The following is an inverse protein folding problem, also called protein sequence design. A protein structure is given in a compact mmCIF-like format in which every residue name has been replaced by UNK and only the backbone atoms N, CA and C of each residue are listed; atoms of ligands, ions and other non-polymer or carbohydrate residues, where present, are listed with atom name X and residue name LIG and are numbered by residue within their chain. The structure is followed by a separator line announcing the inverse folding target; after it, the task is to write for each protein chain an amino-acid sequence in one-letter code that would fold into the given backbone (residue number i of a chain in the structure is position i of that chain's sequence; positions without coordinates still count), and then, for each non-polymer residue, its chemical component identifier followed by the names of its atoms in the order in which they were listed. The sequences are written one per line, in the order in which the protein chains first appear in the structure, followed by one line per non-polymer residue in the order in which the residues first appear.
data_IF_491631041816
#
_entry.id   IF_491631041816
#
_cell.length_a   1.000
_cell.length_b   1.000
_cell.length_c   1.000
_cell.angle_alpha   90.00
_cell.angle_beta   90.00
_cell.angle_gamma   90.00
#
_symmetry.space_group_name_H-M   'P 1'
#
loop_
_entity.id
_entity.type
_entity.pdbx_description
1 polymer ?
#
# COMPACT_ATOMS: atom_id res chain seq x y z
N UNK A 1 -2.76 -14.28 1.80
CA UNK A 1 -2.25 -12.94 1.31
C UNK A 1 -2.95 -12.35 -0.21
N UNK A 2 -3.45 -11.22 0.07
CA UNK A 2 -4.40 -10.51 -1.27
C UNK A 2 -2.98 -9.43 -1.31
N UNK A 3 -2.16 -9.82 -2.94
CA UNK A 3 -1.70 -8.46 -3.26
C UNK A 3 -2.05 -8.22 -4.91
N UNK A 4 -1.24 -7.38 -5.19
CA UNK A 4 -1.47 -6.67 -6.46
C UNK A 4 -0.20 -6.35 -7.18
N UNK A 5 0.28 -7.05 -8.15
CA UNK A 5 1.29 -6.23 -9.22
C UNK A 5 1.07 -4.78 -9.77
N UNK A 6 1.80 -4.16 -9.64
CA UNK A 6 2.16 -2.25 -9.74
C UNK A 6 2.74 -2.62 -11.35
N UNK A 7 1.83 -2.42 -12.18
CA UNK A 7 2.35 -2.16 -13.61
C UNK A 7 3.76 -1.32 -13.53
N UNK A 8 4.10 -1.20 -14.39
CA UNK A 8 5.53 -0.39 -14.73
C UNK A 8 5.35 0.99 -14.32
N UNK A 9 3.91 1.47 -15.39
CA UNK A 9 3.61 3.18 -15.13
C UNK A 9 3.24 3.18 -14.20
N UNK A 10 2.47 2.12 -13.12
CA UNK A 10 2.44 2.80 -11.54
C UNK A 10 3.77 2.96 -10.74
N UNK A 11 4.57 1.89 -10.96
CA UNK A 11 5.77 2.03 -10.36
C UNK A 11 6.30 3.02 -10.88
N UNK A 12 6.73 3.63 -11.41
CA UNK A 12 7.24 5.24 -11.87
C UNK A 12 6.26 6.52 -11.22
N UNK A 13 5.06 6.36 -11.36
CA UNK A 13 4.51 7.33 -10.55
C UNK A 13 4.57 7.59 -9.19
N UNK A 14 4.69 6.49 -8.31
CA UNK A 14 5.18 5.79 -6.94
C UNK A 14 6.63 6.26 -6.52
N UNK A 15 7.38 6.16 -7.60
CA UNK A 15 8.55 6.59 -7.42
C UNK A 15 9.38 5.15 -6.90
N UNK A 16 8.47 4.35 -7.46
CA UNK A 16 8.92 2.59 -7.23
C UNK A 16 10.11 2.35 -8.18
N UNK A 17 10.50 0.91 -7.68
CA UNK A 17 11.37 0.00 -9.06
C UNK A 17 10.61 -0.59 -9.73
N UNK A 18 10.21 -1.12 -10.31
CA UNK A 18 9.47 -2.46 -11.11
C UNK A 18 10.86 -3.32 -11.36
N UNK A 19 10.42 -4.87 -11.00
CA UNK A 19 8.51 -5.06 -10.63
C UNK A 19 8.73 -4.88 -9.21
N UNK A 20 7.25 -4.75 -8.86
CA UNK A 20 6.61 -4.36 -7.52
C UNK A 20 5.39 -4.55 -7.12
N UNK A 21 5.10 -4.82 -6.07
CA UNK A 21 3.94 -5.86 -5.66
C UNK A 21 3.34 -4.63 -4.08
N UNK A 22 1.73 -4.65 -4.20
CA UNK A 22 1.47 -4.06 -3.30
C UNK A 22 0.40 -5.26 -2.08
N UNK A 23 0.89 -5.26 -1.11
CA UNK A 23 0.02 -6.00 -0.02
C UNK A 23 -0.92 -5.48 0.37
N UNK A 24 -2.45 -6.08 0.40
CA UNK A 24 -3.84 -5.41 0.28
C UNK A 24 -4.53 -5.76 1.48
N UNK A 25 -4.14 -7.38 2.35
CA UNK A 25 -4.58 -7.39 3.61
C UNK A 25 -3.60 -7.28 4.55
N UNK A 26 -3.16 -6.89 4.57
CA UNK A 26 -1.78 -6.70 6.17
C UNK A 26 -1.77 -4.49 5.48
N UNK A 27 -1.63 -4.10 6.97
CA UNK A 27 -1.09 -2.81 6.85
C UNK A 27 -0.45 -2.21 8.30
N UNK A 28 0.27 -1.39 8.40
CA UNK A 28 1.02 -0.70 9.54
C UNK A 28 -0.11 0.11 9.76
N UNK A 29 -0.30 0.18 11.10
CA UNK A 29 -0.56 1.57 11.79
C UNK A 29 0.44 2.34 12.47
N UNK A 30 0.52 3.66 12.26
CA UNK A 30 1.39 3.87 12.43
C UNK A 30 0.91 5.60 13.04
N UNK A 31 1.83 6.20 14.19
CA UNK A 31 1.33 7.45 14.34
C UNK A 31 2.02 8.54 14.17
N UNK A 32 1.90 9.52 13.12
CA UNK A 32 2.70 10.34 12.83
C UNK A 32 3.97 11.07 13.30
N UNK A 33 3.50 11.07 14.07
CA UNK A 33 4.61 11.72 15.92
C UNK A 33 5.65 10.82 15.91
N UNK A 34 5.09 9.51 15.89
CA UNK A 34 6.22 8.21 16.29
C UNK A 34 6.00 7.48 14.64
N UNK A 35 6.95 8.22 13.72
CA UNK A 35 7.04 7.43 12.57
C UNK A 35 8.77 7.80 12.02
N UNK A 36 9.17 7.47 13.41
CA UNK A 36 11.14 6.97 13.67
C UNK A 36 11.55 6.19 12.12
N UNK A 37 10.98 5.15 12.13
CA UNK A 37 10.87 3.98 11.38
C UNK A 37 11.28 4.61 9.51
N UNK A 38 10.19 5.85 9.14
CA UNK A 38 10.49 6.57 7.99
C UNK A 38 11.79 7.13 8.09
N UNK A 39 12.81 7.15 6.67
CA UNK A 39 13.52 7.78 6.38
C UNK A 39 13.65 8.92 5.99
N UNK A 40 11.78 9.40 5.36
CA UNK A 40 11.45 10.48 5.28
C UNK A 40 9.48 10.18 5.41
N UNK A 41 9.05 11.76 5.82
CA UNK A 41 7.38 11.61 5.18
C UNK A 41 7.36 12.09 4.47
N UNK A 42 8.07 12.67 3.59
CA UNK A 42 7.85 13.31 2.33
C UNK A 42 7.02 12.10 0.62
N UNK A 43 5.72 12.40 0.16
CA UNK A 43 5.37 11.26 -0.59
C UNK A 43 6.65 11.05 -1.34
N UNK A 44 6.80 9.77 -1.44
CA UNK A 44 7.50 9.67 -3.15
C UNK A 44 7.17 9.48 -4.20
N UNK A 45 5.67 9.87 -4.50
CA UNK A 45 5.03 9.85 -5.68
C UNK A 45 3.61 9.45 -5.09
N UNK A 46 2.62 9.11 -6.57
CA UNK A 46 0.75 8.92 -6.26
C UNK A 46 0.57 8.06 -7.47
N UNK A 47 0.06 7.29 -6.73
CA UNK A 47 -0.73 6.18 -8.13
C UNK A 47 -1.98 6.58 -8.57
N UNK A 48 -2.35 6.54 -9.73
CA UNK A 48 -3.14 7.30 -10.46
C UNK A 48 -4.85 6.88 -9.83
N UNK A 49 -5.59 7.73 -10.11
CA UNK A 49 -7.14 7.55 -9.49
C UNK A 49 -7.91 6.16 -10.34
N UNK A 50 -7.25 5.67 -11.51
CA UNK A 50 -7.89 4.24 -11.24
C UNK A 50 -7.42 3.12 -10.62
N UNK A 51 -5.86 3.16 -10.45
CA UNK A 51 -5.61 2.56 -9.77
C UNK A 51 -5.68 2.38 -8.09
N UNK A 52 -6.29 3.35 -7.65
CA UNK A 52 -6.10 3.34 -6.29
C UNK A 52 -8.02 2.82 -6.46
N UNK A 53 -8.84 3.14 -7.10
CA UNK A 53 -10.12 2.69 -7.15
C UNK A 53 -9.88 1.22 -6.88
N UNK A 54 -8.95 0.50 -8.07
CA UNK A 54 -8.78 -1.17 -8.24
C UNK A 54 -8.66 -1.39 -6.38
N UNK A 55 -7.08 -0.72 -6.00
CA UNK A 55 -6.74 -1.16 -5.15
C UNK A 55 -8.03 -0.99 -3.71
N UNK A 56 -8.74 0.10 -3.70
CA UNK A 56 -10.07 0.21 -2.85
C UNK A 56 -11.05 -1.03 -2.60
N UNK A 57 -11.56 -1.50 -3.97
CA UNK A 57 -12.04 -2.62 -4.50
C UNK A 57 -11.76 -3.68 -3.58
N UNK A 58 -10.08 -4.26 -3.81
CA UNK A 58 -10.00 -5.44 -3.46
C UNK A 58 -9.58 -5.64 -1.84
N UNK A 59 -9.50 -5.00 -1.33
CA UNK A 59 -9.10 -4.47 0.26
C UNK A 59 -10.86 -4.48 0.73
N UNK A 60 -11.78 -3.81 0.02
CA UNK A 60 -13.42 -4.28 0.49
C UNK A 60 -13.12 -5.64 0.56
N UNK A 61 -12.88 -6.10 -0.75
CA UNK A 61 -13.26 -7.87 -0.85
C UNK A 61 -12.61 -8.66 0.18
N UNK A 62 -10.85 -8.05 0.58
CA UNK A 62 -10.42 -8.59 1.50
C UNK A 62 -10.81 -8.39 2.98
N UNK A 63 -11.77 -7.14 3.14
CA UNK A 63 -12.42 -7.33 4.73
C UNK A 63 -13.30 -8.03 4.84
N UNK A 64 -14.31 -8.35 3.71
CA UNK A 64 -15.38 -9.14 3.71
C UNK A 64 -15.44 -10.63 4.41
N UNK A 65 -14.09 -10.78 3.64
CA UNK A 65 -13.28 -12.45 3.75
C UNK A 65 -13.02 -12.22 5.13
N UNK A 66 -12.51 -11.33 6.19
CA UNK A 66 -12.33 -11.51 7.21
C UNK A 66 -10.68 -11.50 7.45
N UNK A 67 -9.61 -11.53 5.65
CA UNK A 67 -8.25 -10.95 5.66
C UNK A 67 -7.44 -10.64 6.44
N UNK A 68 -8.27 -9.09 6.67
CA UNK A 68 -7.13 -7.79 6.77
C UNK A 68 -6.55 -7.87 7.98
N UNK A 69 -5.17 -7.82 8.06
CA UNK A 69 -4.45 -8.24 9.33
C UNK A 69 -4.09 -6.52 9.64
N UNK A 70 -4.14 -5.80 10.96
CA UNK A 70 -2.69 -4.80 11.10
C UNK A 70 -1.58 -5.43 11.83
N UNK A 71 -0.48 -4.99 11.12
CA UNK A 71 0.67 -5.36 11.76
C UNK A 71 1.60 -4.34 12.62
N UNK A 72 1.51 -4.74 14.04
CA UNK A 72 2.49 -4.10 14.83
C UNK A 72 4.11 -4.14 14.77
N UNK A 73 4.64 -2.69 13.99
CA UNK A 73 5.90 -2.65 14.30
C UNK A 73 6.27 -1.96 15.06
N UNK A 74 7.45 -2.46 16.01
CA UNK A 74 7.88 -1.75 17.43
C UNK A 74 9.25 -1.00 16.78
#
# INVERSE_FOLDING_TARGET
MVHIVISEIECRRGGLRFPSWLVLDEYNRVELDEAYDFSTTTPSGAFSPAFVRKIAILIKQAATQRRLRAVVRK
#
